data_IF_178692004890
#
_entry.id   IF_178692004890
#
_cell.length_a   1.000
_cell.length_b   1.000
_cell.length_c   1.000
_cell.angle_alpha   90.00
_cell.angle_beta   90.00
_cell.angle_gamma   90.00
#
_symmetry.space_group_name_H-M   'P 1'
#
loop_
_entity.id
_entity.type
_entity.pdbx_description
1 polymer ?
#
# COMPACT_ATOMS: atom_id res chain seq x y z
N UNK A 1 25.65 -16.91 -2.25
CA UNK A 1 24.45 -16.52 -1.29
C UNK A 1 23.96 -15.39 -1.53
N UNK A 2 22.88 -14.51 -1.72
CA UNK A 2 22.29 -13.10 -1.47
C UNK A 2 22.29 -13.17 -0.38
N UNK A 3 22.11 -12.93 0.57
CA UNK A 3 21.69 -12.37 2.11
C UNK A 3 20.17 -12.24 2.03
N UNK A 4 19.52 -12.39 3.17
CA UNK A 4 18.17 -11.57 3.33
C UNK A 4 18.08 -10.61 3.27
N UNK A 5 17.28 -10.11 2.09
CA UNK A 5 17.67 -8.53 1.39
C UNK A 5 17.25 -7.02 3.10
N UNK A 6 17.14 -6.17 2.38
CA UNK A 6 17.34 -4.86 3.75
C UNK A 6 15.44 -5.09 4.22
N UNK A 7 15.57 -5.27 5.57
CA UNK A 7 14.05 -5.49 6.42
C UNK A 7 14.06 -3.83 6.93
N UNK A 8 13.77 -3.26 6.03
CA UNK A 8 13.68 -1.21 5.97
C UNK A 8 12.90 -1.18 4.76
N UNK A 9 11.99 -0.40 5.20
CA UNK A 9 10.61 0.28 3.94
C UNK A 9 9.64 1.51 4.92
N UNK A 10 9.44 2.45 3.76
CA UNK A 10 8.47 3.10 4.57
C UNK A 10 6.91 2.67 4.21
N UNK A 11 6.37 2.12 4.61
CA UNK A 11 4.37 1.49 4.14
C UNK A 11 3.58 1.95 4.98
N UNK A 12 3.22 2.35 3.33
CA UNK A 12 1.46 2.91 3.83
C UNK A 12 0.53 2.05 3.32
N UNK A 13 -0.46 1.57 4.08
CA UNK A 13 -1.81 1.15 4.40
C UNK A 13 -2.89 1.66 3.50
N UNK A 14 -3.16 1.93 2.61
CA UNK A 14 -4.41 2.25 2.17
C UNK A 14 -5.89 1.50 1.77
N UNK A 15 -6.31 1.37 3.12
CA UNK A 15 -7.80 0.32 2.96
C UNK A 15 -8.60 1.03 2.62
N UNK A 16 -9.43 0.09 2.43
CA UNK A 16 -11.13 0.15 1.53
C UNK A 16 -12.37 0.30 2.69
N UNK A 17 -13.07 1.13 3.23
CA UNK A 17 -13.78 1.48 3.51
C UNK A 17 -15.13 1.86 3.23
N UNK A 18 -15.46 1.67 2.03
CA UNK A 18 -16.75 2.05 1.17
C UNK A 18 -18.22 1.37 1.45
N UNK A 19 -19.06 1.45 1.17
CA UNK A 19 -20.16 0.21 1.26
C UNK A 19 -20.20 -0.52 0.30
N UNK A 20 -19.30 -0.54 -1.10
CA UNK A 20 -18.69 -1.91 -1.18
C UNK A 20 -18.24 -3.11 -0.62
N UNK A 21 -17.63 -2.34 0.33
CA UNK A 21 -16.60 -3.41 1.31
C UNK A 21 -18.06 -3.66 2.48
N UNK A 22 -18.55 -2.68 2.87
CA UNK A 22 -19.41 -2.93 3.94
C UNK A 22 -19.38 -3.05 5.17
N UNK A 23 -19.83 -2.61 6.32
CA UNK A 23 -19.60 -2.85 7.75
C UNK A 23 -19.32 -4.14 8.28
N UNK A 24 -20.00 -5.24 7.67
CA UNK A 24 -19.76 -6.83 7.98
C UNK A 24 -18.39 -6.87 7.84
N UNK A 25 -17.62 -6.67 6.56
CA UNK A 25 -16.34 -7.36 6.28
C UNK A 25 -15.24 -6.30 6.62
N UNK A 26 -15.57 -5.34 7.59
CA UNK A 26 -14.51 -4.27 7.89
C UNK A 26 -13.42 -4.82 8.91
N UNK A 27 -14.04 -5.87 10.00
CA UNK A 27 -13.30 -6.28 10.84
C UNK A 27 -12.52 -7.12 10.00
N UNK A 28 -12.65 -7.47 9.17
CA UNK A 28 -11.45 -8.55 8.39
C UNK A 28 -10.14 -7.75 8.34
N UNK A 29 -10.62 -6.20 7.66
CA UNK A 29 -9.68 -5.41 7.32
C UNK A 29 -8.85 -4.92 8.45
N UNK A 30 -9.45 -4.49 9.65
CA UNK A 30 -9.23 -3.96 10.65
C UNK A 30 -7.91 -5.48 11.53
N UNK A 31 -8.41 -6.57 11.34
CA UNK A 31 -7.75 -7.78 11.71
C UNK A 31 -6.15 -8.27 10.80
N UNK A 32 -6.54 -7.84 9.51
CA UNK A 32 -5.16 -7.43 8.84
C UNK A 32 -4.39 -6.59 8.91
N UNK A 33 -4.71 -5.21 9.28
CA UNK A 33 -3.44 -4.48 9.81
C UNK A 33 -3.26 -4.33 11.16
N UNK A 34 -4.00 -5.55 11.93
CA UNK A 34 -3.43 -5.76 13.44
C UNK A 34 -2.29 -6.49 13.01
N UNK A 35 -2.70 -7.72 12.06
CA UNK A 35 -1.44 -8.61 12.00
C UNK A 35 -0.15 -8.13 11.30
N UNK A 36 -0.49 -6.97 10.35
CA UNK A 36 0.39 -6.68 9.75
C UNK A 36 1.48 -5.95 10.51
N UNK A 37 1.38 -5.07 11.25
CA UNK A 37 1.97 -4.00 12.69
C UNK A 37 2.23 -4.98 13.32
N UNK A 38 1.67 -6.06 13.95
CA UNK A 38 2.30 -7.21 14.51
C UNK A 38 3.64 -7.97 14.69
N UNK A 39 3.32 -8.02 13.35
CA UNK A 39 4.41 -8.95 12.64
C UNK A 39 5.70 -8.15 11.70
N UNK A 40 5.42 -7.26 11.48
CA UNK A 40 6.41 -6.14 10.80
C UNK A 40 7.78 -5.47 11.98
N UNK A 41 8.93 -5.56 11.48
CA UNK A 41 10.11 -4.81 12.93
C UNK A 41 10.16 -3.46 12.42
N UNK A 42 9.01 -2.85 13.48
CA UNK A 42 8.86 -1.44 13.03
C UNK A 42 9.61 -0.62 14.15
N UNK A 43 10.93 -0.58 13.66
CA UNK A 43 11.90 0.38 14.47
C UNK A 43 12.45 1.26 13.52
N UNK A 44 12.86 2.79 14.14
CA UNK A 44 13.80 3.69 13.33
C UNK A 44 14.25 3.71 12.65
N UNK A 45 14.87 2.30 12.31
CA UNK A 45 16.15 1.88 10.89
C UNK A 45 15.32 1.01 10.24
N UNK A 46 14.34 0.39 10.58
CA UNK A 46 13.59 -0.74 9.85
C UNK A 46 12.37 -0.33 8.94
N UNK A 47 10.93 -0.50 9.48
CA UNK A 47 9.86 -0.40 9.00
C UNK A 47 9.56 0.82 9.79
N UNK A 48 9.17 1.87 8.69
CA UNK A 48 8.11 2.73 9.16
C UNK A 48 6.32 2.82 8.67
N UNK A 49 5.19 2.92 9.39
CA UNK A 49 4.00 2.39 8.81
C UNK A 49 3.02 3.50 8.71
N UNK A 50 2.41 3.38 7.76
CA UNK A 50 1.48 4.69 7.52
C UNK A 50 -0.29 4.01 7.29
N UNK A 51 -0.89 4.41 7.93
CA UNK A 51 -2.44 4.05 7.86
C UNK A 51 -3.33 5.33 7.35
N UNK A 52 -4.32 5.28 6.42
CA UNK A 52 -4.91 5.53 6.16
C UNK A 52 -6.23 4.72 5.58
N UNK A 53 -7.86 5.26 5.58
CA UNK A 53 -8.78 4.67 4.66
C UNK A 53 -9.01 5.87 3.46
N UNK A 54 -9.99 4.82 2.68
CA UNK A 54 -10.66 6.05 1.65
C UNK A 54 -11.92 5.37 1.43
N UNK A 55 -13.11 5.89 1.14
CA UNK A 55 -13.71 5.85 0.45
C UNK A 55 -14.40 7.02 -0.81
N UNK A 56 -15.29 7.94 -0.13
CA UNK A 56 -15.67 9.09 -1.17
C UNK A 56 -14.19 10.21 -1.54
N UNK A 57 -13.17 10.02 -0.12
CA UNK A 57 -12.09 10.90 0.17
C UNK A 57 -11.49 10.17 1.03
N UNK A 58 -9.77 10.27 1.18
CA UNK A 58 -9.09 10.20 2.32
C UNK A 58 -9.48 10.46 3.64
N UNK A 59 -8.93 9.41 4.15
CA UNK A 59 -9.09 9.55 5.50
C UNK A 59 -8.07 9.16 6.54
N UNK A 60 -7.10 10.42 6.63
CA UNK A 60 -5.94 9.50 7.53
C UNK A 60 -5.63 9.29 8.99
N UNK A 61 -5.39 8.05 9.25
CA UNK A 61 -5.23 7.45 10.50
C UNK A 61 -3.95 7.58 11.04
N UNK A 62 -2.64 7.60 10.70
CA UNK A 62 -1.75 8.01 11.34
C UNK A 62 -0.78 8.44 9.84
N UNK A 63 0.32 8.93 9.76
CA UNK A 63 1.77 9.27 9.04
C UNK A 63 2.69 8.41 9.09
N UNK A 64 3.38 8.49 8.30
CA UNK A 64 4.34 7.34 8.90
C UNK A 64 5.52 7.77 9.79
N UNK A 65 5.60 8.98 10.17
CA UNK A 65 6.16 9.92 11.54
C UNK A 65 5.16 9.92 12.76
N UNK A 66 3.94 9.60 12.41
CA UNK A 66 3.52 10.13 13.90
C UNK A 66 3.35 9.02 14.95
N UNK A 67 3.68 8.06 14.83
CA UNK A 67 4.44 6.72 15.77
C UNK A 67 5.57 5.98 15.27
N UNK A 68 6.13 6.16 16.33
CA UNK A 68 7.43 5.38 15.73
C UNK A 68 7.63 3.89 16.36
N UNK A 69 6.55 3.22 17.17
CA UNK A 69 6.75 1.95 17.70
C UNK A 69 5.28 1.48 17.43
N UNK A 70 5.00 0.00 17.64
CA UNK A 70 4.10 -0.74 17.64
C UNK A 70 3.02 -0.69 18.44
N UNK A 71 3.11 -0.01 19.86
CA UNK A 71 2.15 -0.11 20.79
C UNK A 71 1.36 1.10 20.69
N UNK A 72 1.69 2.20 20.29
CA UNK A 72 0.54 3.09 19.58
C UNK A 72 0.18 3.30 18.62
N UNK A 73 0.89 2.55 17.81
CA UNK A 73 -0.27 1.99 16.23
C UNK A 73 -1.71 1.26 17.07
N UNK A 74 -1.13 0.27 17.57
CA UNK A 74 -2.05 -1.01 17.99
C UNK A 74 -2.92 -0.64 18.91
N UNK A 75 -3.12 0.76 19.88
CA UNK A 75 -3.86 1.15 20.27
C UNK A 75 -4.69 2.17 19.66
N UNK A 76 -4.17 2.95 18.80
CA UNK A 76 -5.00 3.47 17.86
C UNK A 76 -5.96 2.44 17.05
N UNK A 77 -5.31 1.69 16.60
CA UNK A 77 -6.33 0.78 15.83
C UNK A 77 -7.39 0.18 16.42
N UNK A 78 -7.54 0.34 17.72
CA UNK A 78 -8.42 -0.62 18.97
C UNK A 78 -9.66 0.45 19.57
N UNK A 79 -8.97 1.65 19.15
CA UNK A 79 -10.19 3.32 19.60
C UNK A 79 -10.19 4.00 18.64
N UNK A 80 -9.71 4.12 18.01
CA UNK A 80 -10.40 5.05 16.66
C UNK A 80 -10.26 4.70 15.12
N UNK A 81 -9.89 3.39 15.05
CA UNK A 81 -10.04 2.82 13.30
C UNK A 81 -11.68 2.26 13.33
N UNK A 82 -12.51 3.14 12.72
CA UNK A 82 -14.04 2.95 12.56
C UNK A 82 -13.92 2.66 11.32
N UNK A 83 -15.07 2.40 10.57
CA UNK A 83 -15.71 2.53 9.16
C UNK A 83 -16.20 3.48 8.92
N UNK A 84 -16.18 3.77 7.76
CA UNK A 84 -16.76 5.29 6.98
C UNK A 84 -17.75 5.10 6.06
N UNK A 85 -17.71 4.13 5.55
CA UNK A 85 -18.44 3.77 4.14
C UNK A 85 -19.02 5.03 3.36
N UNK A 86 -19.43 5.17 2.20
CA UNK A 86 -19.39 5.66 1.15
C UNK A 86 -19.28 5.08 -0.31
N UNK A 87 -18.36 5.59 -1.08
CA UNK A 87 -18.50 5.53 -2.63
C UNK A 87 -16.54 4.82 -2.69
N UNK A 88 -16.49 4.04 -3.70
CA UNK A 88 -15.18 3.73 -3.92
C UNK A 88 -14.52 4.50 -5.45
N UNK A 89 -13.65 5.39 -4.59
CA UNK A 89 -13.02 6.32 -5.39
C UNK A 89 -11.78 5.91 -5.10
N UNK A 90 -10.88 5.24 -6.01
CA UNK A 90 -9.72 4.46 -5.24
C UNK A 90 -8.67 5.77 -6.24
N UNK A 91 -8.79 6.38 -7.61
CA UNK A 91 -8.22 7.25 -8.23
C UNK A 91 -8.12 8.57 -7.21
N UNK A 92 -8.64 9.30 -7.30
CA UNK A 92 -8.82 9.86 -5.62
C UNK A 92 -8.37 9.54 -4.40
N UNK A 93 -7.94 8.39 -3.83
CA UNK A 93 -7.35 8.03 -2.95
C UNK A 93 -5.93 8.28 -3.44
N UNK A 94 -5.72 7.47 -4.38
CA UNK A 94 -3.96 7.36 -4.97
C UNK A 94 -3.57 8.85 -4.72
N UNK A 95 -4.48 9.75 -5.25
CA UNK A 95 -4.18 10.92 -5.40
C UNK A 95 -3.35 11.67 -4.39
N UNK A 96 -4.55 11.63 -3.51
CA UNK A 96 -4.49 12.43 -2.19
C UNK A 96 -3.85 11.30 -1.45
N UNK A 97 -3.21 9.93 -0.98
CA UNK A 97 -2.20 9.15 -0.18
C UNK A 97 -0.68 9.92 -1.13
N UNK A 98 -0.47 10.17 -2.43
CA UNK A 98 0.43 10.99 -2.63
C UNK A 98 0.88 11.78 -2.22
N UNK A 99 -0.05 12.98 -1.96
CA UNK A 99 0.61 14.14 -1.59
C UNK A 99 0.52 13.83 -0.40
N UNK A 100 0.03 12.97 0.50
CA UNK A 100 -0.18 13.19 2.55
C UNK A 100 1.24 12.58 2.79
N UNK A 101 1.34 11.46 2.00
CA UNK A 101 2.58 10.72 2.52
C UNK A 101 3.51 10.45 1.69
N UNK A 102 3.79 10.79 0.43
CA UNK A 102 4.79 10.84 -0.50
C UNK A 102 5.48 11.90 -1.49
N UNK A 103 4.74 12.52 -0.21
CA UNK A 103 5.36 14.25 -0.83
C UNK A 103 6.99 14.14 -1.33
N UNK A 104 7.34 15.09 -1.92
CA UNK A 104 8.83 15.33 -2.07
C UNK A 104 9.19 16.36 -0.96
N UNK A 105 10.47 15.67 -0.28
CA UNK A 105 10.84 16.40 1.07
C UNK A 105 10.69 15.26 2.35
N UNK A 106 10.28 14.04 2.00
CA UNK A 106 10.49 12.94 2.37
C UNK A 106 11.98 12.75 3.44
N UNK A 107 12.10 12.42 4.49
CA UNK A 107 13.55 12.56 5.60
C UNK A 107 13.89 11.18 5.19
N UNK A 108 12.98 10.19 4.57
CA UNK A 108 13.45 8.71 4.24
C UNK A 108 14.03 8.29 3.09
N UNK A 109 14.29 9.04 2.15
CA UNK A 109 14.60 8.72 1.13
C UNK A 109 15.48 7.74 0.40
N UNK A 110 16.52 6.89 1.14
CA UNK A 110 16.84 5.60 1.58
C UNK A 110 16.11 5.03 1.81
N UNK A 111 14.64 4.71 2.42
CA UNK A 111 14.15 3.72 2.74
C UNK A 111 12.97 3.51 1.39
N UNK A 112 12.72 2.33 0.84
CA UNK A 112 11.81 2.10 -0.16
C UNK A 112 10.42 2.18 0.31
N UNK A 113 9.33 3.57 -0.38
CA UNK A 113 8.27 3.55 -0.19
C UNK A 113 7.52 2.26 -0.82
N UNK A 114 6.71 2.10 -0.14
CA UNK A 114 5.82 0.99 -0.81
C UNK A 114 4.26 1.31 0.16
N UNK A 115 3.21 1.50 -1.08
CA UNK A 115 1.71 1.48 -0.96
C UNK A 115 1.73 0.49 -1.03
N UNK A 116 0.47 -0.23 0.28
CA UNK A 116 -0.47 -1.30 -0.03
C UNK A 116 -1.61 -0.36 0.01
N UNK A 117 -2.48 -1.05 -1.61
CA UNK A 117 -3.77 -0.92 -1.72
C UNK A 117 -4.74 -1.64 -1.35
N UNK A 118 -5.55 -1.67 -0.52
CA UNK A 118 -6.99 -2.80 -0.42
C UNK A 118 -8.06 -2.49 -1.09
N UNK A 119 -8.64 -3.13 -2.17
CA UNK A 119 -9.76 -2.62 -2.81
C UNK A 119 -10.57 -3.52 -3.14
N UNK A 120 -12.02 -3.71 -2.70
CA UNK A 120 -13.24 -4.37 -2.57
C UNK A 120 -13.88 -4.78 -3.75
N UNK A 121 -13.96 -3.09 -5.03
CA UNK A 121 -14.95 -3.28 -5.74
C UNK A 121 -13.86 -2.47 -6.98
N UNK A 122 -15.07 -2.62 -7.82
CA UNK A 122 -14.52 -1.55 -8.92
C UNK A 122 -14.75 -0.37 -8.83
N UNK A 123 -13.61 0.95 -8.92
CA UNK A 123 -13.70 2.47 -8.73
C UNK A 123 -14.46 2.85 -10.14
N UNK A 124 -14.73 3.70 -8.85
CA UNK A 124 -15.69 4.98 -10.01
C UNK A 124 -14.99 6.14 -10.74
N UNK A 125 -13.62 6.02 -9.93
CA UNK A 125 -13.01 6.83 -11.02
C UNK A 125 -11.81 6.12 -11.67
N UNK A 126 -11.07 6.94 -12.71
CA UNK A 126 -9.66 6.50 -13.27
C UNK A 126 -8.85 6.14 -12.32
N UNK A 127 -8.05 5.48 -12.17
CA UNK A 127 -6.67 4.98 -11.61
C UNK A 127 -5.44 5.00 -11.90
N UNK A 128 -5.00 4.99 -13.75
CA UNK A 128 -3.61 4.87 -14.09
C UNK A 128 -3.14 6.23 -13.63
N UNK A 129 -3.42 7.19 -13.71
CA UNK A 129 -3.01 8.56 -13.93
C UNK A 129 -1.80 8.61 -12.32
N UNK A 130 -2.65 8.58 -11.97
CA UNK A 130 -2.83 8.88 -10.54
C UNK A 130 -1.87 7.41 -10.01
N UNK A 131 -1.64 6.29 -10.05
CA UNK A 131 -1.03 5.21 -10.29
C UNK A 131 0.44 5.28 -10.59
N UNK A 132 0.68 5.84 -12.07
CA UNK A 132 1.72 6.23 -12.17
C UNK A 132 2.41 6.93 -12.12
N UNK A 133 1.89 8.33 -11.38
CA UNK A 133 2.67 9.71 -10.65
C UNK A 133 3.35 9.23 -9.30
N UNK A 134 2.50 7.96 -8.83
CA UNK A 134 3.20 7.13 -7.23
C UNK A 134 4.63 6.65 -8.31
N UNK A 135 4.55 5.44 -9.49
CA UNK A 135 5.17 4.58 -9.62
C UNK A 135 6.91 5.41 -9.98
N UNK A 136 6.12 7.20 -10.73
CA UNK A 136 7.38 7.55 -11.31
C UNK A 136 7.93 8.35 -10.10
N UNK A 137 7.76 8.49 -8.90
CA UNK A 137 8.22 8.99 -7.44
C UNK A 137 8.98 7.97 -6.69
N UNK A 138 8.66 6.80 -7.43
CA UNK A 138 9.65 5.25 -6.75
C UNK A 138 8.66 4.55 -5.75
N UNK A 139 7.24 5.03 -5.73
CA UNK A 139 6.24 4.36 -4.83
C UNK A 139 6.16 3.03 -5.58
N UNK A 140 6.35 1.93 -4.62
CA UNK A 140 6.16 0.51 -5.37
C UNK A 140 4.43 0.36 -4.69
N UNK A 141 3.73 -0.10 -5.79
CA UNK A 141 2.22 -0.61 -4.89
C UNK A 141 2.12 -1.89 -5.35
N UNK A 142 1.64 -1.96 -4.25
CA UNK A 142 1.16 -3.45 -4.13
C UNK A 142 -0.76 -3.12 -3.74
N UNK A 143 -1.10 -4.22 -4.74
CA UNK A 143 -2.72 -4.03 -4.79
C UNK A 143 -3.18 -5.33 -5.01
N UNK A 144 -4.10 -5.18 -3.19
CA UNK A 144 -4.91 -6.75 -3.34
C UNK A 144 -6.31 -6.08 -3.28
N UNK A 145 -7.03 -7.06 -4.17
CA UNK A 145 -8.60 -6.37 -4.00
C UNK A 145 -9.05 -7.89 -4.04
N UNK A 146 -10.39 -7.85 -3.37
CA UNK A 146 -10.76 -8.77 -2.90
C UNK A 146 -12.47 -8.34 -3.14
N UNK A 147 -12.96 -9.62 -3.08
CA UNK A 147 -15.02 -9.59 -3.78
C UNK A 147 -14.53 -9.00 -5.45
N UNK A 148 -15.57 -7.81 -5.40
CA UNK A 148 -15.93 -7.77 -6.72
C UNK A 148 -14.41 -6.52 -7.28
N UNK A 149 -13.42 -7.02 -7.03
CA UNK A 149 -12.07 -5.75 -6.98
C UNK A 149 -12.04 -6.04 -8.59
N UNK A 150 -11.88 -5.43 -9.50
CA UNK A 150 -11.52 -5.45 -11.01
C UNK A 150 -9.78 -5.60 -11.48
N UNK A 151 -9.86 -7.43 -11.58
CA UNK A 151 -8.10 -7.81 -11.75
C UNK A 151 -7.69 -6.89 -12.90
N UNK A 152 -8.25 -6.23 -13.52
CA UNK A 152 -7.81 -4.94 -14.53
C UNK A 152 -7.44 -3.66 -13.97
N UNK A 153 -8.11 -2.96 -13.20
CA UNK A 153 -7.88 -1.61 -12.10
C UNK A 153 -6.63 -2.31 -10.96
N UNK A 154 -6.37 -4.08 -10.76
CA UNK A 154 -5.46 -3.89 -9.97
C UNK A 154 -4.22 -4.13 -10.42
N UNK A 155 -3.69 -4.74 -11.63
CA UNK A 155 -2.68 -4.71 -12.42
C UNK A 155 -2.32 -3.36 -13.41
N UNK A 156 -3.55 -2.20 -13.62
CA UNK A 156 -3.36 -1.07 -13.93
C UNK A 156 -2.55 -0.17 -12.47
N UNK A 157 -2.76 -0.26 -11.40
CA UNK A 157 -2.09 -0.23 -10.06
C UNK A 157 -1.31 -0.35 -9.67
N UNK A 158 -0.84 -1.59 -9.75
CA UNK A 158 0.34 -2.76 -9.34
C UNK A 158 1.87 -2.16 -9.79
N UNK A 159 2.75 -1.74 -9.38
CA UNK A 159 4.09 -1.97 -9.60
C UNK A 159 4.38 -3.60 -10.12
N UNK A 160 5.08 -3.61 -11.48
CA UNK A 160 4.95 -5.40 -11.77
C UNK A 160 4.30 -6.21 -11.55
N UNK A 161 4.52 -7.64 -11.03
CA UNK A 161 3.43 -8.61 -10.77
C UNK A 161 3.04 -8.72 -9.35
N UNK A 162 3.11 -7.05 -8.37
CA UNK A 162 2.21 -7.03 -7.19
C UNK A 162 0.76 -6.80 -6.93
N UNK A 163 0.27 -7.48 -8.14
CA UNK A 163 -1.36 -7.64 -7.74
C UNK A 163 -2.00 -8.79 -7.51
N UNK A 164 -2.90 -8.70 -6.72
CA UNK A 164 -3.75 -10.24 -5.66
C UNK A 164 -4.51 -9.87 -5.75
N UNK A 165 -5.46 -10.87 -6.23
CA UNK A 165 -6.99 -11.35 -5.98
C UNK A 165 -6.94 -12.12 -5.39
N UNK A 166 -7.96 -11.86 -4.10
CA UNK A 166 -8.12 -12.66 -3.14
C UNK A 166 -10.07 -13.02 -3.28
N UNK A 167 -10.66 -14.16 -3.58
CA UNK A 167 -12.11 -14.70 -3.40
C UNK A 167 -13.18 -13.46 -2.26
N UNK A 168 -12.52 -13.45 -1.10
CA UNK A 168 -13.34 -13.13 -0.61
C UNK A 168 -12.66 -12.05 1.60
N UNK A 169 -13.11 -11.44 1.61
CA UNK A 169 -12.39 -10.56 2.75
C UNK A 169 -11.99 -11.15 3.47
N UNK A 170 -12.38 -12.58 4.40
CA UNK A 170 -11.97 -12.97 5.35
C UNK A 170 -10.51 -13.84 5.08
N UNK A 171 -10.33 -14.15 3.90
CA UNK A 171 -9.08 -14.40 2.86
C UNK A 171 -7.79 -13.46 3.33
N UNK A 172 -7.94 -12.39 3.34
CA UNK A 172 -7.38 -11.34 4.33
C UNK A 172 -6.05 -12.04 5.26
N UNK A 173 -6.94 -12.69 6.18
CA UNK A 173 -6.12 -13.42 6.95
C UNK A 173 -4.93 -14.45 7.39
N UNK A 174 -5.08 -15.07 6.21
CA UNK A 174 -4.51 -16.08 5.31
C UNK A 174 -3.17 -15.69 4.66
N UNK A 175 -3.96 -14.72 3.76
CA UNK A 175 -2.78 -13.94 3.03
C UNK A 175 -1.80 -13.23 3.63
N UNK A 176 -2.45 -12.54 5.13
CA UNK A 176 -1.12 -11.61 5.76
C UNK A 176 0.10 -11.90 6.02
N UNK A 177 0.35 -14.01 6.14
CA UNK A 177 1.40 -14.83 6.48
C UNK A 177 2.13 -14.74 4.84
N UNK A 178 1.82 -14.08 3.66
CA UNK A 178 2.55 -13.53 2.44
C UNK A 178 2.92 -12.24 2.54
N UNK A 179 2.58 -11.65 3.30
CA UNK A 179 2.77 -9.74 2.93
C UNK A 179 4.13 -9.97 3.40
N UNK A 180 4.81 -10.20 4.42
CA UNK A 180 6.48 -10.12 4.84
C UNK A 180 7.33 -10.24 3.72
N UNK A 181 6.99 -10.89 3.21
CA UNK A 181 7.98 -11.35 1.80
C UNK A 181 7.56 -10.53 0.62
N UNK A 182 6.14 -10.53 0.43
CA UNK A 182 6.00 -9.75 -0.72
C UNK A 182 6.37 -8.18 -0.08
N UNK A 183 6.38 -7.76 0.79
CA UNK A 183 7.12 -6.09 1.22
C UNK A 183 8.88 -6.56 0.98
N UNK A 184 8.96 -7.41 1.19
CA UNK A 184 10.34 -7.67 1.12
C UNK A 184 10.78 -7.55 -0.37
N UNK A 185 10.01 -8.17 -1.41
CA UNK A 185 10.33 -8.36 -2.57
C UNK A 185 9.82 -6.72 -2.98
N UNK A 186 8.75 -6.16 -2.80
CA UNK A 186 8.41 -4.92 -3.49
C UNK A 186 9.92 -4.08 -2.86
N UNK A 187 10.45 -4.15 -1.67
CA UNK A 187 11.25 -3.53 -1.34
C UNK A 187 13.05 -2.99 -2.07
N UNK A 188 12.68 -4.60 -2.73
CA UNK A 188 14.06 -4.31 -3.90
C UNK A 188 13.88 -4.77 -5.03
N UNK A 189 12.46 -4.67 -5.52
CA UNK A 189 12.03 -4.42 -6.64
C UNK A 189 12.73 -3.01 -7.52
N UNK A 190 13.36 -3.43 -8.86
CA UNK A 190 14.01 -2.63 -9.70
C UNK A 190 13.19 -2.80 -10.98
N UNK A 191 12.86 -1.87 -11.67
CA UNK A 191 12.60 -1.90 -12.86
C UNK A 191 13.71 -1.58 -13.95
N UNK A 192 13.97 -2.93 -14.14
CA UNK A 192 14.65 -3.19 -15.52
C UNK A 192 14.77 -2.32 -16.72
N UNK A 193 13.69 -1.88 -17.19
CA UNK A 193 13.35 -0.97 -18.25
C UNK A 193 13.84 0.08 -18.09
N UNK A 194 14.14 0.52 -16.98
CA UNK A 194 14.57 2.12 -16.97
C UNK A 194 16.22 2.05 -17.22
N UNK A 195 16.72 0.62 -17.23
CA UNK A 195 18.22 0.79 -17.69
C UNK A 195 18.92 0.40 -19.01
N UNK A 196 17.50 0.12 -19.37
CA UNK A 196 17.67 0.19 -20.82
C UNK A 196 17.70 0.85 -22.02
N UNK A 197 16.66 2.15 -21.17
CA UNK A 197 17.16 3.13 -22.05
C UNK A 197 18.17 4.31 -22.17
N UNK A 198 19.36 4.14 -20.86
CA UNK A 198 20.38 4.87 -20.49
C UNK A 198 21.53 4.04 -21.73
N UNK A 199 21.30 2.29 -21.85
CA UNK A 199 22.50 1.81 -22.64
C UNK A 199 21.79 2.49 -24.44
N UNK A 200 20.79 2.48 -24.46
CA UNK A 200 20.38 2.89 -25.62
C UNK A 200 20.71 4.57 -26.17
N UNK A 201 20.99 4.91 -25.18
CA UNK A 201 21.46 6.48 -25.67
C UNK A 201 23.28 6.79 -25.61
N UNK A 202 24.18 5.73 -24.56
CA UNK A 202 25.40 6.19 -24.61
C UNK A 202 25.82 5.13 -25.71
N UNK A 203 25.43 4.00 -26.74
CA UNK A 203 25.45 3.74 -27.96
C UNK A 203 25.38 4.55 -28.73
N UNK A 204 25.11 5.66 -29.05
CA UNK A 204 24.89 6.81 -30.25
C UNK A 204 25.46 7.65 -30.52
N UNK A 205 26.53 8.38 -29.30
CA UNK A 205 27.56 8.97 -29.69
C UNK A 205 28.68 8.58 -29.53
#
# INVERSE_FOLDING_TARGET
>A
MIGPGPEYADVVFLVDSSDHLGIKSFPFVKTFINKMISSLPIEADKYHVGLAQYSDGLHREFLLSTFKSRGPMLNHLKKNFGFLGGSLRIGNALQEVHRAYFSSGRDRKQFPPILVVLASGESEDAVEEAAEALRKDGVRIVSVGMQRASEKTLKAMATGQFHYHLRMVRDLSTFSQNMTQILKDAAQYKDETAYSDIEGKEALC
#
